data_IF_069002752168
#
_entry.id   IF_069002752168
#
_cell.length_a   1.000
_cell.length_b   1.000
_cell.length_c   1.000
_cell.angle_alpha   90.00
_cell.angle_beta   90.00
_cell.angle_gamma   90.00
#
_symmetry.space_group_name_H-M   'P 1'
#
loop_
_entity.id
_entity.type
_entity.pdbx_description
1 polymer ?
#
# COMPACT_ATOMS: atom_id res chain seq x y z
N UNK A 1 -73.18 117.81 -2.66
CA UNK A 1 -72.04 117.20 -2.26
C UNK A 1 -72.41 116.01 -2.20
N UNK A 2 -73.92 115.61 -3.19
CA UNK A 2 -74.37 114.59 -3.25
C UNK A 2 -74.15 113.56 -4.38
N UNK A 3 -73.83 114.98 -5.78
CA UNK A 3 -73.73 113.99 -7.09
C UNK A 3 -72.21 113.94 -7.39
N UNK A 4 -70.97 113.92 -6.16
CA UNK A 4 -69.78 114.03 -6.50
C UNK A 4 -69.67 112.64 -6.09
N UNK A 5 -69.93 111.96 -4.70
CA UNK A 5 -69.93 110.51 -4.27
C UNK A 5 -70.73 109.71 -5.36
N UNK A 6 -71.65 110.11 -5.67
CA UNK A 6 -72.29 108.94 -7.01
C UNK A 6 -71.10 108.63 -8.36
N UNK A 7 -70.71 110.21 -8.58
CA UNK A 7 -69.73 109.62 -9.73
C UNK A 7 -68.62 109.27 -9.33
N UNK A 8 -68.10 109.13 -7.97
CA UNK A 8 -66.64 108.37 -7.70
C UNK A 8 -67.14 107.24 -7.17
N UNK A 9 -68.26 106.61 -7.14
CA UNK A 9 -68.59 105.00 -7.02
C UNK A 9 -68.87 104.36 -8.20
N UNK A 10 -69.40 104.99 -9.27
CA UNK A 10 -69.20 104.71 -10.82
C UNK A 10 -67.93 104.19 -11.18
N UNK A 11 -66.60 105.76 -10.55
CA UNK A 11 -65.70 105.50 -11.20
C UNK A 11 -64.61 104.20 -10.80
N UNK A 12 -65.27 104.05 -9.64
CA UNK A 12 -64.15 102.80 -8.92
C UNK A 12 -64.79 101.84 -9.34
N UNK A 13 -66.55 101.42 -9.52
CA UNK A 13 -67.08 100.04 -10.17
C UNK A 13 -66.72 100.31 -11.50
N UNK A 14 -66.42 101.05 -12.31
CA UNK A 14 -65.57 100.87 -13.49
C UNK A 14 -64.40 100.28 -13.71
N UNK A 15 -63.59 101.16 -12.46
CA UNK A 15 -62.03 100.74 -12.74
C UNK A 15 -61.88 98.75 -12.13
N UNK A 16 -63.00 98.74 -11.27
CA UNK A 16 -62.88 97.24 -10.44
C UNK A 16 -63.14 96.30 -12.47
N UNK A 17 -64.54 96.72 -12.57
CA UNK A 17 -64.72 95.82 -14.17
C UNK A 17 -64.10 95.77 -15.14
N UNK A 18 -62.96 96.86 -15.66
CA UNK A 18 -62.05 97.18 -16.76
C UNK A 18 -60.53 96.27 -15.64
N UNK A 19 -60.17 96.24 -14.27
CA UNK A 19 -59.14 95.38 -13.75
C UNK A 19 -60.02 93.78 -14.48
N UNK A 20 -60.71 93.65 -14.05
CA UNK A 20 -61.44 92.04 -14.32
C UNK A 20 -61.33 91.88 -15.58
N UNK A 21 -61.91 92.69 -16.67
CA UNK A 21 -61.60 92.22 -18.01
C UNK A 21 -59.71 92.15 -18.41
N UNK A 22 -59.12 93.10 -17.77
CA UNK A 22 -57.70 92.80 -18.58
C UNK A 22 -57.33 91.36 -17.75
N UNK A 23 -57.50 91.38 -16.14
CA UNK A 23 -57.31 89.90 -15.89
C UNK A 23 -57.78 88.71 -16.64
N UNK A 24 -59.21 88.74 -17.07
CA UNK A 24 -60.02 87.58 -17.84
C UNK A 24 -59.15 87.51 -19.33
N UNK A 25 -58.42 89.36 -19.64
CA UNK A 25 -58.09 89.08 -21.22
C UNK A 25 -56.46 88.18 -21.16
N UNK A 26 -55.61 88.78 -20.23
CA UNK A 26 -55.04 88.16 -20.10
C UNK A 26 -54.08 86.14 -19.30
N UNK A 27 -56.11 86.12 -18.96
CA UNK A 27 -55.85 85.10 -18.45
C UNK A 27 -56.09 84.01 -19.90
N UNK A 28 -57.08 84.46 -20.33
CA UNK A 28 -57.61 83.90 -22.13
C UNK A 28 -56.53 84.05 -22.82
N UNK A 29 -55.57 85.03 -22.85
CA UNK A 29 -54.27 84.84 -23.85
C UNK A 29 -52.95 84.12 -23.55
N UNK A 30 -53.08 84.02 -21.84
CA UNK A 30 -52.13 82.86 -21.75
C UNK A 30 -52.77 81.22 -21.73
N UNK A 31 -53.81 81.20 -21.60
CA UNK A 31 -54.21 79.72 -21.82
C UNK A 31 -54.15 78.94 -22.41
N UNK A 32 -53.76 79.30 -24.26
CA UNK A 32 -53.29 78.18 -25.21
C UNK A 32 -51.97 78.14 -24.47
N UNK A 33 -51.46 78.88 -24.08
CA UNK A 33 -49.45 78.23 -24.06
C UNK A 33 -49.58 77.40 -22.19
N UNK A 34 -50.43 77.58 -21.47
CA UNK A 34 -51.15 76.77 -20.36
C UNK A 34 -51.04 75.38 -21.00
N UNK A 35 -52.67 75.19 -21.52
CA UNK A 35 -53.06 74.15 -22.12
C UNK A 35 -51.76 73.18 -23.04
N UNK A 36 -51.07 74.26 -23.94
CA UNK A 36 -49.88 73.71 -24.55
C UNK A 36 -48.58 72.85 -23.32
N UNK A 37 -48.31 74.14 -22.15
CA UNK A 37 -47.42 73.06 -20.78
C UNK A 37 -48.32 71.95 -20.41
N UNK A 38 -49.59 72.08 -20.30
CA UNK A 38 -50.17 70.94 -19.60
C UNK A 38 -50.08 69.55 -20.07
N UNK A 39 -50.29 69.81 -21.99
CA UNK A 39 -50.50 68.84 -22.41
C UNK A 39 -48.99 68.13 -22.79
N UNK A 40 -48.07 68.81 -22.57
CA UNK A 40 -46.48 68.52 -23.12
C UNK A 40 -46.40 68.28 -21.33
N UNK A 41 -46.50 68.61 -20.24
CA UNK A 41 -46.26 67.61 -18.74
C UNK A 41 -47.27 65.93 -19.04
N UNK A 42 -48.16 66.37 -18.92
CA UNK A 42 -49.01 65.04 -19.71
C UNK A 42 -48.29 63.96 -20.81
N UNK A 43 -47.95 64.22 -21.48
CA UNK A 43 -47.14 63.71 -22.25
C UNK A 43 -45.91 62.63 -21.62
N UNK A 44 -45.14 63.80 -21.00
CA UNK A 44 -44.26 63.38 -20.11
C UNK A 44 -44.33 62.29 -19.19
N UNK A 45 -45.10 62.44 -18.44
CA UNK A 45 -45.79 61.50 -17.07
C UNK A 45 -46.08 60.69 -18.33
N UNK A 46 -46.61 60.40 -19.39
CA UNK A 46 -47.12 58.87 -19.86
C UNK A 46 -46.46 58.14 -20.42
N UNK A 47 -44.97 59.07 -20.93
CA UNK A 47 -44.13 58.24 -21.13
C UNK A 47 -43.17 57.49 -19.80
N UNK A 48 -42.91 58.25 -18.55
CA UNK A 48 -43.01 58.12 -17.49
C UNK A 48 -43.44 56.64 -17.55
N UNK A 49 -44.49 56.79 -16.93
CA UNK A 49 -45.47 55.83 -16.88
C UNK A 49 -45.30 54.24 -17.30
N UNK A 50 -44.82 54.49 -18.54
CA UNK A 50 -45.03 53.32 -19.59
C UNK A 50 -42.96 52.86 -19.31
N UNK A 51 -42.12 53.92 -19.43
CA UNK A 51 -40.88 53.47 -18.46
C UNK A 51 -41.27 52.25 -17.59
N UNK A 52 -42.16 53.26 -16.32
CA UNK A 52 -42.08 52.43 -14.78
C UNK A 52 -42.71 50.98 -15.07
N UNK A 53 -43.37 50.75 -15.75
CA UNK A 53 -43.88 49.64 -16.21
C UNK A 53 -43.34 49.10 -16.74
N UNK A 54 -42.34 48.93 -17.87
CA UNK A 54 -41.87 48.40 -18.09
C UNK A 54 -40.29 47.76 -17.56
N UNK A 55 -39.74 48.63 -17.09
CA UNK A 55 -38.46 48.37 -15.86
C UNK A 55 -39.18 47.62 -15.02
N UNK A 56 -40.69 47.50 -14.12
CA UNK A 56 -41.01 46.56 -13.54
C UNK A 56 -41.10 45.34 -13.77
N UNK A 57 -41.14 45.46 -15.27
CA UNK A 57 -41.78 44.22 -15.84
C UNK A 57 -40.18 43.29 -15.79
N UNK A 58 -38.97 44.40 -16.41
CA UNK A 58 -38.01 43.27 -15.96
C UNK A 58 -37.23 43.33 -15.03
N UNK A 59 -37.58 44.05 -14.06
CA UNK A 59 -36.89 43.30 -12.70
C UNK A 59 -37.54 42.02 -12.06
N UNK A 60 -38.95 41.95 -12.89
CA UNK A 60 -39.68 40.79 -11.68
C UNK A 60 -39.19 39.47 -12.85
N UNK A 61 -38.61 39.81 -14.06
CA UNK A 61 -37.69 38.91 -14.67
C UNK A 61 -36.73 38.65 -14.11
N UNK A 62 -35.82 39.79 -13.54
CA UNK A 62 -34.40 39.50 -13.01
C UNK A 62 -34.86 39.00 -11.48
N UNK A 63 -35.85 39.00 -10.52
CA UNK A 63 -35.87 38.66 -9.48
C UNK A 63 -35.68 36.68 -10.16
N UNK A 64 -36.80 36.40 -10.81
CA UNK A 64 -37.04 34.90 -11.11
C UNK A 64 -35.93 34.48 -11.67
N UNK A 65 -34.59 35.02 -12.68
CA UNK A 65 -33.44 34.64 -12.64
C UNK A 65 -32.87 34.35 -11.24
N UNK A 66 -32.47 35.40 -10.33
CA UNK A 66 -31.89 35.55 -9.63
C UNK A 66 -31.98 34.11 -8.56
N UNK A 67 -33.33 33.97 -8.46
CA UNK A 67 -34.47 32.96 -7.42
C UNK A 67 -33.37 31.34 -8.18
N UNK A 68 -33.85 31.34 -9.61
CA UNK A 68 -33.96 30.19 -9.69
C UNK A 68 -32.23 29.74 -10.19
N UNK A 69 -31.19 30.65 -10.53
CA UNK A 69 -29.57 30.84 -10.25
C UNK A 69 -29.50 30.60 -8.85
N UNK A 70 -29.86 30.69 -7.78
CA UNK A 70 -29.66 30.84 -6.33
C UNK A 70 -29.70 29.32 -5.80
N UNK A 71 -31.12 28.60 -6.76
CA UNK A 71 -31.49 26.95 -6.87
C UNK A 71 -30.48 26.37 -7.15
N UNK A 72 -29.97 26.94 -8.39
CA UNK A 72 -28.76 25.74 -9.37
C UNK A 72 -27.96 26.06 -8.37
N UNK A 73 -27.14 27.30 -7.81
CA UNK A 73 -25.84 26.99 -7.06
C UNK A 73 -26.44 26.39 -5.88
N UNK A 74 -27.11 26.52 -5.20
CA UNK A 74 -27.83 25.28 -4.04
C UNK A 74 -27.45 23.77 -4.65
N UNK A 75 -28.05 23.02 -5.65
CA UNK A 75 -28.04 22.57 -6.37
C UNK A 75 -26.38 21.50 -6.97
N UNK A 76 -26.02 22.54 -7.16
CA UNK A 76 -24.30 22.59 -7.69
C UNK A 76 -23.44 22.34 -6.56
N UNK A 77 -23.63 23.38 -5.79
CA UNK A 77 -23.06 22.90 -4.15
C UNK A 77 -22.90 21.74 -3.63
N UNK A 78 -24.31 21.44 -3.18
CA UNK A 78 -24.55 19.79 -2.66
C UNK A 78 -24.15 19.03 -3.61
N UNK A 79 -24.17 18.64 -4.97
CA UNK A 79 -23.35 17.81 -5.96
C UNK A 79 -21.59 17.86 -6.07
N UNK A 80 -21.18 18.89 -5.91
CA UNK A 80 -19.79 19.22 -5.89
C UNK A 80 -19.37 18.94 -3.85
N UNK A 81 -19.90 18.90 -2.69
CA UNK A 81 -20.02 18.15 -1.79
C UNK A 81 -19.81 16.75 -1.76
N UNK A 82 -21.14 16.07 -2.20
CA UNK A 82 -21.02 14.55 -2.70
C UNK A 82 -19.96 13.81 -3.46
N UNK A 83 -19.63 14.50 -4.47
CA UNK A 83 -18.39 14.07 -5.28
C UNK A 83 -17.57 14.37 -4.34
N UNK A 84 -16.76 15.21 -3.92
CA UNK A 84 -15.74 15.54 -2.52
C UNK A 84 -16.11 14.31 -1.99
N UNK A 85 -16.87 13.85 -1.04
CA UNK A 85 -16.83 13.31 -0.67
C UNK A 85 -16.57 11.35 -0.71
N UNK A 86 -17.18 11.34 -2.11
CA UNK A 86 -16.94 10.16 -3.23
C UNK A 86 -15.18 10.20 -3.70
N UNK A 87 -15.04 11.53 -3.48
CA UNK A 87 -13.58 11.29 -3.96
C UNK A 87 -12.65 10.73 -3.23
N UNK A 88 -12.51 11.57 -1.93
CA UNK A 88 -11.87 11.16 -0.62
C UNK A 88 -12.05 9.96 -0.39
N UNK A 89 -13.23 8.99 -0.14
CA UNK A 89 -13.72 7.37 0.09
C UNK A 89 -13.03 6.73 -0.48
N UNK A 90 -13.01 7.21 -2.17
CA UNK A 90 -12.30 6.15 -3.67
C UNK A 90 -10.95 6.16 -3.66
N UNK A 91 -9.84 7.42 -3.39
CA UNK A 91 -9.12 7.59 -2.86
C UNK A 91 -8.47 7.10 -1.69
N UNK A 92 -8.81 6.79 -0.57
CA UNK A 92 -8.56 6.19 0.68
C UNK A 92 -9.05 4.23 0.40
N UNK A 93 -10.09 4.17 -0.06
CA UNK A 93 -10.08 2.62 -0.35
C UNK A 93 -8.99 2.41 -1.73
N UNK A 94 -8.86 2.82 -2.56
CA UNK A 94 -7.74 3.16 -3.92
C UNK A 94 -6.09 2.80 -3.05
N UNK A 95 -6.02 3.44 -1.87
CA UNK A 95 -4.76 3.03 -1.26
C UNK A 95 -4.75 1.99 -0.50
N UNK A 96 -5.76 1.51 0.15
CA UNK A 96 -5.52 0.60 1.07
C UNK A 96 -5.74 -0.80 0.23
N UNK A 97 -6.63 -0.77 -0.95
CA UNK A 97 -6.53 -1.96 -2.05
C UNK A 97 -5.38 -2.19 -2.82
N UNK A 98 -4.33 -0.77 -2.88
CA UNK A 98 -3.19 -0.87 -4.08
C UNK A 98 -2.24 -1.39 -3.05
N UNK A 99 -2.52 -0.97 -2.02
CA UNK A 99 -1.12 -1.52 -0.95
C UNK A 99 -1.48 -3.29 -0.75
N UNK A 100 -2.66 -4.01 -0.39
CA UNK A 100 -3.04 -5.19 -0.35
C UNK A 100 -2.54 -5.41 -1.68
N UNK A 101 -3.05 -4.96 -3.12
CA UNK A 101 -2.33 -5.73 -3.99
C UNK A 101 -0.91 -5.97 -3.95
N UNK A 102 0.20 -4.93 -3.81
CA UNK A 102 1.26 -5.02 -3.80
C UNK A 102 1.76 -5.99 -2.65
N UNK A 103 1.18 -6.12 -1.59
CA UNK A 103 1.63 -7.60 -0.67
C UNK A 103 1.30 -8.64 -1.11
N UNK A 104 -0.12 -8.68 -2.03
CA UNK A 104 -0.22 -10.11 -2.69
C UNK A 104 0.72 -10.39 -3.42
N UNK A 105 1.35 -9.22 -4.56
CA UNK A 105 2.23 -9.43 -5.51
C UNK A 105 3.72 -9.79 -5.14
N UNK A 106 4.06 -9.30 -3.84
CA UNK A 106 5.06 -9.87 -3.51
C UNK A 106 4.95 -11.51 -2.43
N UNK A 107 4.24 -11.44 -2.06
CA UNK A 107 3.82 -13.11 -1.28
C UNK A 107 3.83 -13.99 -2.63
N UNK A 108 3.46 -13.63 -3.35
CA UNK A 108 3.10 -14.57 -4.76
C UNK A 108 4.76 -14.67 -5.73
N UNK A 109 5.25 -13.85 -5.79
CA UNK A 109 6.56 -13.88 -5.86
C UNK A 109 7.40 -14.80 -5.34
N UNK A 110 7.69 -14.34 -4.07
CA UNK A 110 8.31 -15.02 -3.07
C UNK A 110 8.04 -16.23 -2.96
N UNK A 111 6.85 -17.08 -3.06
CA UNK A 111 6.07 -18.52 -3.32
C UNK A 111 6.40 -19.09 -4.46
N UNK A 112 6.09 -18.14 -5.37
CA UNK A 112 7.01 -18.75 -6.42
C UNK A 112 8.37 -19.14 -7.06
N UNK A 113 9.43 -17.99 -6.05
CA UNK A 113 10.79 -18.28 -5.87
C UNK A 113 10.70 -19.25 -4.94
N UNK A 114 10.09 -19.89 -3.94
CA UNK A 114 10.51 -21.01 -2.51
C UNK A 114 10.16 -22.30 -4.46
N UNK A 115 9.30 -22.54 -4.56
CA UNK A 115 9.12 -23.45 -5.61
C UNK A 115 10.15 -24.28 -6.48
N UNK A 116 11.43 -23.16 -6.76
CA UNK A 116 12.54 -23.08 -7.64
C UNK A 116 13.71 -23.95 -6.50
N UNK A 117 13.61 -23.52 -5.46
CA UNK A 117 14.28 -24.35 -4.28
C UNK A 117 13.80 -25.95 -3.73
N UNK A 118 12.46 -25.64 -3.84
CA UNK A 118 11.63 -27.44 -3.93
C UNK A 118 12.55 -28.37 -5.08
N UNK A 119 11.94 -27.86 -6.08
CA UNK A 119 12.55 -28.56 -7.28
C UNK A 119 13.78 -28.58 -7.14
N UNK A 120 15.24 -27.71 -6.75
CA UNK A 120 16.23 -27.80 -6.72
C UNK A 120 16.42 -29.16 -5.48
N UNK A 121 15.75 -29.11 -4.40
CA UNK A 121 15.77 -29.87 -2.99
C UNK A 121 15.82 -31.37 -3.74
N UNK A 122 14.70 -31.51 -4.87
CA UNK A 122 13.92 -32.77 -4.98
C UNK A 122 14.94 -33.18 -6.02
N UNK A 123 15.74 -32.95 -6.80
CA UNK A 123 16.99 -32.63 -8.05
C UNK A 123 18.36 -33.19 -6.96
N UNK A 124 18.33 -32.10 -6.01
CA UNK A 124 20.03 -32.68 -5.02
C UNK A 124 19.58 -34.12 -4.34
N UNK A 125 18.34 -34.22 -3.40
CA UNK A 125 18.10 -35.68 -3.10
C UNK A 125 17.87 -36.88 -4.06
N UNK A 126 17.74 -36.56 -5.48
CA UNK A 126 17.99 -37.94 -6.00
C UNK A 126 18.66 -38.15 -6.73
N UNK A 127 19.98 -36.89 -6.85
CA UNK A 127 21.47 -37.04 -7.49
C UNK A 127 22.21 -37.71 -5.79
N UNK A 128 21.94 -37.02 -4.84
CA UNK A 128 23.10 -37.71 -3.77
C UNK A 128 22.56 -39.15 -3.40
N UNK A 129 21.22 -39.74 -3.68
CA UNK A 129 20.85 -41.16 -3.87
C UNK A 129 21.46 -42.16 -5.12
N UNK A 130 21.10 -41.23 -5.87
CA UNK A 130 21.98 -42.11 -6.95
C UNK A 130 23.17 -42.17 -6.82
N UNK A 131 24.48 -41.26 -6.58
CA UNK A 131 25.62 -41.24 -6.27
C UNK A 131 26.03 -42.06 -5.21
N UNK A 132 25.27 -41.94 -3.87
CA UNK A 132 25.14 -42.53 -2.58
C UNK A 132 24.80 -44.16 -3.04
N UNK A 133 24.04 -44.76 -3.77
CA UNK A 133 23.85 -46.31 -3.75
C UNK A 133 24.90 -46.83 -4.55
N UNK A 134 25.75 -46.23 -5.80
CA UNK A 134 26.53 -46.48 -6.31
C UNK A 134 28.09 -46.40 -6.09
N UNK A 135 28.66 -45.60 -4.85
CA UNK A 135 29.70 -45.53 -3.97
C UNK A 135 29.60 -46.73 -3.18
N UNK A 136 28.61 -46.88 -2.31
CA UNK A 136 27.90 -48.02 -1.70
C UNK A 136 27.95 -49.19 -2.00
N UNK A 137 27.94 -49.44 -3.22
CA UNK A 137 27.92 -50.66 -4.28
C UNK A 137 29.11 -50.82 -4.45
N UNK A 138 30.23 -50.11 -4.87
CA UNK A 138 31.72 -49.94 -5.37
C UNK A 138 32.44 -49.97 -3.68
N UNK A 139 32.10 -49.91 -2.76
CA UNK A 139 32.55 -49.82 -0.73
C UNK A 139 32.46 -51.25 -0.83
N UNK A 140 31.59 -52.06 -0.87
CA UNK A 140 30.97 -53.28 -0.54
C UNK A 140 31.90 -54.28 -1.52
N UNK A 141 31.63 -54.28 -2.87
CA UNK A 141 32.46 -55.07 -3.73
C UNK A 141 33.69 -54.95 -3.22
N UNK A 142 34.53 -53.42 -3.03
CA UNK A 142 35.82 -53.53 -2.57
C UNK A 142 36.51 -54.19 -1.60
N UNK A 143 35.37 -54.25 -0.58
CA UNK A 143 35.52 -54.89 1.00
C UNK A 143 35.59 -56.42 0.79
N UNK A 144 35.11 -56.78 -0.24
CA UNK A 144 34.45 -58.07 -0.76
C UNK A 144 36.14 -59.26 -1.38
N UNK A 145 37.14 -58.36 -1.60
CA UNK A 145 38.06 -58.65 -2.67
C UNK A 145 39.11 -59.70 -1.41
N UNK A 146 39.82 -60.11 -1.94
CA UNK A 146 40.54 -61.08 -0.92
C UNK A 146 42.29 -60.63 -0.33
N UNK A 147 42.46 -58.96 -1.10
CA UNK A 147 44.32 -58.27 -0.63
C UNK A 147 43.03 -56.65 -0.90
N UNK A 148 42.74 -56.04 0.28
CA UNK A 148 42.18 -54.63 -0.02
C UNK A 148 43.35 -54.08 0.42
N UNK A 149 43.66 -53.44 -0.63
CA UNK A 149 44.66 -52.07 -0.91
C UNK A 149 44.32 -51.09 -0.02
N UNK A 150 44.43 -50.22 1.17
CA UNK A 150 44.33 -49.15 1.71
C UNK A 150 44.04 -48.29 1.04
N UNK A 151 44.62 -48.02 -0.01
CA UNK A 151 45.00 -46.95 -0.63
C UNK A 151 43.68 -46.78 -1.67
N UNK A 152 43.12 -47.91 -2.06
CA UNK A 152 41.58 -48.07 -2.65
C UNK A 152 40.51 -47.87 -1.99
N UNK A 153 40.64 -48.34 -0.88
CA UNK A 153 39.61 -48.13 0.24
C UNK A 153 39.21 -46.67 0.64
N UNK A 154 40.17 -45.70 1.23
CA UNK A 154 40.34 -44.12 1.15
C UNK A 154 40.42 -43.29 0.44
N UNK A 155 40.44 -43.71 -0.95
CA UNK A 155 40.66 -42.28 -1.34
C UNK A 155 38.71 -42.71 -2.52
N UNK A 156 38.52 -44.54 -2.32
CA UNK A 156 37.28 -44.71 -2.57
C UNK A 156 36.43 -43.67 -1.39
N UNK A 157 36.68 -44.12 -0.43
CA UNK A 157 36.11 -43.21 1.15
C UNK A 157 35.68 -41.65 0.98
N UNK A 158 36.85 -41.25 0.68
CA UNK A 158 37.31 -39.77 0.59
C UNK A 158 36.74 -38.74 -0.92
N UNK A 159 36.75 -39.85 -1.87
CA UNK A 159 35.69 -39.23 -2.84
C UNK A 159 33.96 -39.77 -2.74
N UNK A 160 33.85 -40.86 -2.06
CA UNK A 160 32.67 -40.84 -1.75
C UNK A 160 31.56 -39.75 -0.90
N UNK A 161 32.67 -39.53 0.20
CA UNK A 161 32.62 -38.02 1.00
C UNK A 161 31.94 -36.79 0.34
N UNK A 162 33.15 -36.25 -0.78
CA UNK A 162 33.16 -35.29 -1.16
C UNK A 162 32.16 -35.09 -2.28
N UNK A 163 31.06 -36.21 -3.03
CA UNK A 163 30.31 -36.82 -4.03
C UNK A 163 29.09 -36.60 -3.18
N UNK A 164 28.91 -37.23 -2.07
CA UNK A 164 27.88 -36.97 -1.01
C UNK A 164 27.66 -35.23 -0.46
N UNK A 165 28.59 -35.02 -0.08
CA UNK A 165 28.70 -34.01 0.46
C UNK A 165 28.01 -31.99 0.05
N UNK A 166 28.39 -32.45 -1.33
CA UNK A 166 28.08 -31.32 -2.30
C UNK A 166 26.53 -31.53 -2.46
N UNK A 167 25.65 -32.48 -2.53
CA UNK A 167 24.01 -32.98 -2.63
C UNK A 167 23.49 -32.01 -0.98
N UNK A 168 24.17 -33.21 -0.33
CA UNK A 168 23.62 -32.58 1.50
C UNK A 168 23.91 -31.59 1.51
N UNK A 169 24.75 -30.92 1.36
CA UNK A 169 25.04 -29.47 1.72
C UNK A 169 24.17 -28.75 0.94
N UNK A 170 23.84 -28.63 0.02
CA UNK A 170 22.92 -27.83 -1.16
C UNK A 170 21.17 -28.45 -0.28
N UNK A 171 21.19 -29.78 0.03
CA UNK A 171 19.97 -29.99 0.57
C UNK A 171 19.51 -29.25 1.91
N UNK A 172 20.47 -29.27 2.65
CA UNK A 172 20.18 -28.43 3.80
C UNK A 172 20.22 -26.84 3.46
N UNK A 173 20.89 -26.07 2.78
CA UNK A 173 20.64 -25.29 2.06
C UNK A 173 19.48 -24.49 1.91
N UNK A 174 18.85 -25.51 0.61
CA UNK A 174 17.44 -25.58 0.20
C UNK A 174 16.28 -25.38 1.09
N UNK A 175 16.72 -25.82 2.41
CA UNK A 175 15.76 -26.29 3.79
C UNK A 175 15.22 -25.17 4.20
N UNK A 176 16.77 -24.28 4.37
CA UNK A 176 17.06 -23.23 5.35
C UNK A 176 15.91 -21.86 4.13
N UNK A 177 16.54 -22.11 2.97
CA UNK A 177 16.11 -20.98 2.10
C UNK A 177 14.84 -21.24 2.15
N UNK A 178 13.76 -22.53 1.89
CA UNK A 178 12.33 -22.68 1.74
C UNK A 178 11.29 -21.69 2.92
N UNK A 179 12.21 -22.25 4.16
CA UNK A 179 11.67 -21.96 5.52
C UNK A 179 11.26 -20.60 5.52
N UNK A 180 12.51 -20.16 4.73
CA UNK A 180 12.61 -18.38 4.89
C UNK A 180 11.70 -17.63 4.33
N UNK A 181 11.83 -18.28 2.78
CA UNK A 181 10.57 -17.72 2.01
C UNK A 181 9.20 -18.07 2.41
N UNK A 182 8.64 -19.18 2.90
CA UNK A 182 7.58 -19.36 2.92
C UNK A 182 6.82 -18.62 4.42
N UNK A 183 8.15 -18.47 5.72
CA UNK A 183 7.76 -17.39 6.63
C UNK A 183 7.45 -16.02 5.45
N UNK A 184 8.08 -15.71 4.84
CA UNK A 184 7.93 -14.28 4.67
C UNK A 184 6.53 -14.31 3.74
N UNK A 185 6.51 -15.18 2.80
CA UNK A 185 5.29 -15.12 1.86
C UNK A 185 4.27 -15.04 2.69
N UNK A 186 3.89 -15.98 3.90
CA UNK A 186 2.43 -15.56 4.92
C UNK A 186 2.88 -14.77 5.55
N UNK A 187 3.66 -14.06 6.14
CA UNK A 187 3.71 -12.37 6.55
C UNK A 187 3.03 -11.48 5.61
N UNK A 188 3.80 -11.37 4.34
CA UNK A 188 2.69 -10.40 3.26
C UNK A 188 1.87 -10.80 2.78
N UNK A 189 1.28 -12.13 2.79
CA UNK A 189 -0.02 -12.01 2.86
C UNK A 189 -1.04 -12.36 3.79
N UNK A 190 -0.38 -12.37 4.69
CA UNK A 190 -1.19 -11.50 5.75
C UNK A 190 -1.55 -10.53 5.91
N UNK A 191 -0.67 -9.35 6.03
CA UNK A 191 -0.62 -8.19 5.52
C UNK A 191 -1.74 -7.91 4.27
N UNK A 192 -1.68 -8.41 3.73
CA UNK A 192 -3.01 -8.47 2.73
C UNK A 192 -4.12 -8.72 3.27
N UNK A 193 -4.38 -9.86 3.62
CA UNK A 193 -5.80 -10.22 4.18
C UNK A 193 -6.12 -8.45 5.08
N UNK A 194 -4.95 -8.18 6.08
CA UNK A 194 -5.47 -7.55 6.79
C UNK A 194 -6.14 -5.93 5.92
N UNK A 195 -4.94 -5.53 5.29
CA UNK A 195 -5.43 -4.50 4.64
C UNK A 195 -6.71 -4.13 3.50
N UNK A 196 -7.64 -5.71 3.21
CA UNK A 196 -8.59 -5.93 2.46
C UNK A 196 -9.48 -5.87 3.72
N UNK A 197 -9.32 -6.82 4.59
CA UNK A 197 -10.10 -6.89 5.86
C UNK A 197 -10.67 -5.00 6.62
N UNK A 198 -9.66 -4.57 6.31
CA UNK A 198 -9.81 -3.06 6.96
C UNK A 198 -10.47 -2.22 5.78
N UNK A 199 -10.72 -2.21 4.49
CA UNK A 199 -11.46 -1.39 3.67
C UNK A 199 -13.00 -1.87 4.07
N UNK A 200 -13.41 -3.56 4.32
CA UNK A 200 -14.60 -3.58 3.96
C UNK A 200 -14.79 -3.36 5.58
N UNK A 201 -14.60 -3.48 6.83
CA UNK A 201 -14.81 -3.24 7.77
C UNK A 201 -14.97 -1.97 8.03
N UNK A 202 -13.96 -0.95 7.49
CA UNK A 202 -13.94 0.70 7.44
C UNK A 202 -15.33 1.02 7.42
N UNK A 203 -15.85 0.92 6.25
CA UNK A 203 -17.26 1.28 5.54
C UNK A 203 -18.62 0.70 6.45
N UNK A 204 -17.99 0.26 6.84
CA UNK A 204 -19.53 -0.21 7.90
C UNK A 204 -19.42 0.40 9.66
N UNK A 205 -17.64 1.07 9.88
CA UNK A 205 -17.45 1.23 11.34
C UNK A 205 -18.11 2.65 11.06
N UNK A 206 -17.65 3.90 9.48
CA UNK A 206 -18.00 4.95 9.55
C UNK A 206 -19.44 5.28 9.76
N UNK A 207 -19.96 4.17 9.72
CA UNK A 207 -21.91 4.22 9.48
C UNK A 207 -22.24 4.11 11.07
N UNK A 208 -21.04 3.64 11.90
CA UNK A 208 -21.82 3.21 13.31
C UNK A 208 -20.84 4.22 14.43
N UNK A 209 -19.88 4.86 14.02
CA UNK A 209 -19.10 5.43 15.35
C UNK A 209 -17.62 5.45 14.73
N UNK A 210 -17.32 7.04 14.24
CA UNK A 210 -15.96 7.71 14.30
C UNK A 210 -15.10 7.12 15.22
N UNK A 211 -15.41 6.74 16.40
CA UNK A 211 -13.88 6.21 17.36
C UNK A 211 -13.96 4.97 16.52
N UNK A 212 -14.99 4.06 16.54
CA UNK A 212 -14.56 3.01 16.22
C UNK A 212 -13.74 2.60 14.99
N UNK A 213 -13.90 3.81 13.77
CA UNK A 213 -13.07 3.97 12.71
C UNK A 213 -11.83 4.18 13.25
N UNK A 214 -11.39 4.80 13.75
CA UNK A 214 -9.65 5.37 14.56
C UNK A 214 -9.33 4.17 15.10
N UNK A 215 -9.80 3.26 15.62
CA UNK A 215 -9.48 2.37 16.77
C UNK A 215 -9.30 1.34 15.62
N UNK A 216 -10.04 1.11 14.68
CA UNK A 216 -9.66 0.13 13.15
C UNK A 216 -8.41 0.08 12.78
N UNK A 217 -8.37 1.89 12.26
CA UNK A 217 -7.31 2.21 11.42
C UNK A 217 -6.28 1.97 12.50
N UNK A 218 -5.67 2.52 13.64
CA UNK A 218 -4.71 1.98 15.01
C UNK A 218 -4.72 0.40 14.80
N UNK A 219 -5.70 -0.44 14.76
CA UNK A 219 -5.10 -2.00 15.25
C UNK A 219 -4.88 -2.40 13.28
N UNK A 220 -4.95 -1.52 12.26
CA UNK A 220 -4.60 -2.33 11.11
C UNK A 220 -3.36 -1.66 11.12
N UNK A 221 -2.78 -0.27 11.76
CA UNK A 221 -1.50 0.19 11.15
C UNK A 221 -0.72 -0.78 11.93
N UNK A 222 -0.47 -0.71 13.49
CA UNK A 222 -0.45 -1.40 14.17
C UNK A 222 0.31 -3.31 13.67
N UNK A 223 -0.22 -3.58 13.04
CA UNK A 223 -0.73 -5.29 12.37
C UNK A 223 0.55 -4.93 10.76
N UNK A 224 0.56 -3.99 10.56
CA UNK A 224 1.22 -3.44 9.20
C UNK A 224 2.86 -3.01 9.18
N UNK A 225 2.76 -2.18 10.70
CA UNK A 225 4.19 -2.13 11.14
C UNK A 225 4.91 -3.25 12.21
N UNK A 226 4.22 -4.40 12.21
CA UNK A 226 4.79 -5.46 12.72
C UNK A 226 5.98 -5.78 12.05
N UNK A 227 7.41 -5.66 12.71
CA UNK A 227 8.71 -6.00 12.00
C UNK A 227 8.29 -7.60 10.93
N UNK A 228 8.51 -8.18 10.13
CA UNK A 228 8.78 -9.13 9.47
C UNK A 228 9.55 -10.34 9.65
N UNK A 229 10.57 -9.85 10.38
CA UNK A 229 11.69 -10.54 11.09
C UNK A 229 11.27 -11.13 12.37
N UNK A 230 10.47 -10.95 13.11
CA UNK A 230 9.82 -11.65 14.67
C UNK A 230 10.22 -13.51 14.19
N UNK A 231 9.99 -14.03 13.53
CA UNK A 231 9.79 -15.63 13.19
C UNK A 231 11.04 -15.56 12.70
N UNK A 232 12.04 -15.02 12.16
CA UNK A 232 13.02 -15.49 11.39
C UNK A 232 14.27 -15.48 12.39
N UNK A 233 14.60 -16.54 13.04
CA UNK A 233 15.52 -17.31 14.16
C UNK A 233 16.42 -16.74 13.77
N UNK A 234 17.24 -16.06 15.12
CA UNK A 234 18.51 -15.13 14.95
C UNK A 234 20.04 -15.98 15.43
N UNK A 235 19.65 -17.68 14.69
CA UNK A 235 20.83 -18.29 15.04
C UNK A 235 20.87 -19.38 13.31
N UNK A 236 22.11 -17.65 12.77
CA UNK A 236 22.44 -18.18 11.03
C UNK A 236 23.35 -19.23 11.84
N UNK A 237 23.23 -20.29 11.69
CA UNK A 237 24.20 -21.22 12.09
C UNK A 237 24.97 -21.57 10.13
N UNK A 238 26.49 -21.87 10.62
CA UNK A 238 27.23 -21.19 9.05
C UNK A 238 27.00 -22.61 8.34
N UNK A 239 27.02 -23.78 8.81
CA UNK A 239 27.15 -25.14 8.18
C UNK A 239 26.14 -26.34 8.54
N UNK A 240 25.83 -27.09 7.99
CA UNK A 240 25.47 -27.85 8.45
C UNK A 240 25.71 -28.71 9.65
N UNK A 241 27.10 -28.85 9.90
CA UNK A 241 28.10 -29.61 11.41
C UNK A 241 27.53 -28.72 12.04
N UNK A 242 28.03 -27.49 11.76
CA UNK A 242 27.88 -26.60 13.31
C UNK A 242 26.27 -26.43 13.60
N UNK A 243 25.19 -26.64 12.83
CA UNK A 243 23.83 -26.79 13.13
C UNK A 243 23.87 -28.19 13.70
N UNK A 244 24.10 -29.38 13.36
CA UNK A 244 24.08 -30.51 14.09
C UNK A 244 24.83 -30.61 15.29
N UNK A 245 26.33 -30.02 15.50
CA UNK A 245 26.79 -30.12 16.57
C UNK A 245 26.59 -28.95 17.90
N UNK A 246 25.60 -28.28 17.64
CA UNK A 246 25.23 -27.14 17.91
C UNK A 246 23.68 -27.57 18.92
N UNK A 247 22.80 -28.77 17.96
CA UNK A 247 21.50 -28.86 18.28
C UNK A 247 21.53 -29.71 19.81
N UNK A 248 20.35 -28.96 20.62
CA UNK A 248 20.22 -29.79 21.94
C UNK A 248 20.01 -31.13 22.24
N UNK A 249 19.40 -31.90 20.99
CA UNK A 249 19.27 -33.48 21.04
C UNK A 249 20.87 -33.82 21.06
N UNK A 250 21.62 -33.54 20.07
CA UNK A 250 22.96 -34.05 20.54
C UNK A 250 23.70 -33.46 21.40
N UNK A 251 23.68 -32.50 22.05
CA UNK A 251 23.78 -31.98 23.58
C UNK A 251 23.79 -32.86 24.51
N UNK A 252 22.49 -33.30 24.80
CA UNK A 252 22.17 -34.04 24.94
C UNK A 252 21.79 -35.85 25.53
N UNK A 253 22.24 -35.95 24.12
CA UNK A 253 22.60 -37.39 23.73
C UNK A 253 24.06 -37.48 24.21
N UNK A 254 24.94 -36.90 24.00
CA UNK A 254 26.30 -36.34 24.71
C UNK A 254 26.55 -36.40 25.63
N UNK A 255 25.43 -36.07 27.03
CA UNK A 255 25.16 -35.82 28.50
C UNK A 255 24.60 -37.26 28.61
N UNK A 256 23.69 -37.82 28.32
CA UNK A 256 22.85 -38.63 28.44
C UNK A 256 23.76 -40.39 28.82
N UNK A 257 23.72 -40.15 27.55
CA UNK A 257 24.99 -41.80 27.48
C UNK A 257 26.62 -41.91 27.93
N UNK A 258 26.51 -42.20 29.24
CA UNK A 258 27.78 -42.57 30.12
C UNK A 258 28.27 -43.46 29.20
N UNK A 259 29.80 -43.72 28.64
CA UNK A 259 30.92 -44.02 28.24
C UNK A 259 30.59 -43.69 26.25
N UNK A 260 29.58 -42.88 25.92
CA UNK A 260 29.69 -42.30 24.48
C UNK A 260 30.89 -41.79 24.03
N UNK A 261 31.19 -40.62 24.84
CA UNK A 261 32.58 -39.73 24.53
C UNK A 261 33.72 -40.53 24.67
N UNK A 262 33.93 -41.34 25.60
CA UNK A 262 34.91 -41.85 25.85
C UNK A 262 34.92 -43.24 24.97
N UNK A 263 33.99 -43.58 24.44
CA UNK A 263 34.10 -44.67 23.34
C UNK A 263 34.50 -43.89 21.70
N UNK A 264 34.14 -42.90 21.09
CA UNK A 264 34.13 -41.95 20.35
C UNK A 264 35.59 -41.64 20.32
N UNK A 265 36.36 -41.16 21.85
CA UNK A 265 37.39 -40.97 21.78
C UNK A 265 38.65 -41.97 21.36
N UNK A 266 38.21 -43.16 22.29
CA UNK A 266 38.69 -44.55 21.61
C UNK A 266 38.65 -44.92 20.25
N UNK A 267 37.84 -44.73 19.57
CA UNK A 267 37.52 -45.30 18.40
C UNK A 267 37.96 -44.02 17.28
N UNK A 268 38.29 -43.18 17.91
CA UNK A 268 39.16 -41.97 17.23
C UNK A 268 40.74 -42.38 17.27
N UNK A 269 41.15 -42.47 18.56
CA UNK A 269 42.07 -42.63 18.65
C UNK A 269 42.72 -43.96 17.76
N UNK A 270 42.10 -44.80 17.96
CA UNK A 270 42.29 -46.45 17.69
C UNK A 270 42.78 -46.03 15.66
N UNK A 271 41.52 -45.36 15.17
CA UNK A 271 41.56 -44.99 13.73
C UNK A 271 42.77 -44.25 13.45
N UNK A 272 43.05 -43.10 14.46
CA UNK A 272 44.38 -42.42 14.54
C UNK A 272 45.95 -43.05 14.38
N UNK A 273 45.55 -43.85 15.59
CA UNK A 273 46.92 -44.92 15.51
C UNK A 273 46.89 -45.63 14.26
N UNK A 274 46.05 -46.61 13.73
CA UNK A 274 45.99 -47.45 12.57
C UNK A 274 46.60 -46.67 11.49
N UNK A 275 45.61 -45.47 11.27
CA UNK A 275 46.33 -44.87 10.04
C UNK A 275 47.47 -44.22 10.10
N UNK A 276 48.21 -44.48 11.72
CA UNK A 276 50.11 -43.99 11.46
C UNK A 276 50.47 -45.00 11.63
N UNK A 277 49.92 -46.62 12.03
CA UNK A 277 50.88 -47.44 11.71
C UNK A 277 50.98 -48.02 10.20
N UNK A 278 49.30 -47.91 9.05
CA UNK A 278 49.58 -48.06 7.81
C UNK A 278 50.25 -47.15 7.16
N UNK A 279 50.75 -46.04 8.06
CA UNK A 279 51.68 -45.35 7.03
C UNK A 279 53.41 -45.90 7.14
N UNK A 280 53.37 -46.21 8.41
CA UNK A 280 54.41 -46.90 8.78
C UNK A 280 55.01 -48.20 7.63
N UNK A 281 54.04 -49.00 7.97
CA UNK A 281 54.14 -50.13 7.39
C UNK A 281 54.42 -50.04 5.65
N UNK A 282 53.83 -49.02 4.77
CA UNK A 282 54.23 -48.58 3.22
C UNK A 282 55.51 -47.96 3.45
N UNK A 283 56.19 -47.40 4.59
CA UNK A 283 57.28 -46.75 4.10
C UNK A 283 58.52 -47.91 4.65
N UNK A 284 58.22 -48.56 5.23
CA UNK A 284 58.90 -49.97 6.03
C UNK A 284 59.56 -50.71 4.07
N UNK A 285 58.42 -51.00 3.41
CA UNK A 285 58.40 -51.65 2.67
C UNK A 285 58.90 -51.54 1.37
N UNK A 286 59.70 -50.46 1.18
CA UNK A 286 60.52 -49.67 0.54
C UNK A 286 61.54 -49.26 1.00
N UNK A 287 62.16 -49.77 2.01
CA UNK A 287 63.67 -49.83 2.49
C UNK A 287 63.88 -51.37 2.26
N UNK A 288 63.66 -52.19 1.64
CA UNK A 288 64.08 -53.40 1.63
C UNK A 288 63.99 -53.86 0.34
N UNK A 289 63.91 -52.81 -0.84
CA UNK A 289 64.54 -53.63 -1.84
C UNK A 289 65.38 -52.68 -2.47
N UNK A 290 65.78 -51.71 -1.37
CA UNK A 290 67.27 -50.42 -2.15
C UNK A 290 68.53 -51.24 -0.98
N UNK A 291 68.58 -52.58 -0.24
CA UNK A 291 69.72 -53.57 -0.33
C UNK A 291 69.86 -54.46 -0.66
N UNK A 292 68.84 -54.97 -1.59
CA UNK A 292 69.32 -56.06 -2.02
C UNK A 292 69.65 -56.01 -3.90
N UNK A 293 70.23 -55.16 -3.94
CA UNK A 293 71.36 -54.88 -5.50
C UNK A 293 72.69 -54.60 -5.17
N UNK A 294 73.36 -54.79 -4.17
CA UNK A 294 74.30 -54.64 -3.26
C UNK A 294 74.73 -56.00 -2.89
N UNK A 295 74.50 -57.24 -2.77
CA UNK A 295 75.52 -58.45 -2.68
C UNK A 295 75.38 -59.17 -3.68
#
# INVERSE_FOLDING_TARGET
MIYYSAQLFRTNSLKTMVSRIEEAYNAADQLPTDLESLSEARNKIKEILQNATTEHAQINILLEKSANIENDLGTKKNTAESILERCESAYSAATTVGLAAAFIERSKSLSKSMWVWVIGLIISLGTGSYFGANRLHELLQATSSPAPSITLITTNLILSVLSIGAPVWFSWLATKQIGHRFKLSEDYAFKASVSRAYEGYRSEASRIDKKLEVKLLESALNRIDELPLRLVEAENHGSPFHELLSSETVKEALKTVPGFVEKIKNTATESITTFANMKNTQTANNGNLADKESA
#
